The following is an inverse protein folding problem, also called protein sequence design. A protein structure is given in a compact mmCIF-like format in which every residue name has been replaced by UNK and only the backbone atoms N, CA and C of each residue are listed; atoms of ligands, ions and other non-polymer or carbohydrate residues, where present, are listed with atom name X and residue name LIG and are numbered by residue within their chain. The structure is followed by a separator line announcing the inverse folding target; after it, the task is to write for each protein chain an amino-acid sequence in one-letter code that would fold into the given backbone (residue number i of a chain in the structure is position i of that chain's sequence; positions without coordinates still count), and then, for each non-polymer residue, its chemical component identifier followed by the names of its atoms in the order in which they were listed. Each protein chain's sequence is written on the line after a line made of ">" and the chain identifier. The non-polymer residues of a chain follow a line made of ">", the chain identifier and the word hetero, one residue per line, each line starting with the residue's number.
data_IF_875322101545
#
_entry.id   IF_875322101545
#
_cell.length_a   1.000
_cell.length_b   1.000
_cell.length_c   1.000
_cell.angle_alpha   90.00
_cell.angle_beta   90.00
_cell.angle_gamma   90.00
#
_symmetry.space_group_name_H-M   'P 1'
#
loop_
_entity.id
_entity.type
_entity.pdbx_description
1 polymer ?
#
# COMPACT_ATOMS: atom_id res chain seq x y z
N UNK A 1 12.19 -32.83 29.14
CA UNK A 1 10.48 -31.94 29.18
C UNK A 1 11.36 -31.43 27.41
N UNK A 2 11.70 -32.39 26.83
CA UNK A 2 11.84 -31.88 25.05
C UNK A 2 10.66 -32.71 24.25
N UNK A 3 10.45 -33.47 24.81
CA UNK A 3 9.10 -34.67 23.61
C UNK A 3 8.17 -34.26 23.91
N UNK A 4 7.84 -32.90 24.65
CA UNK A 4 5.96 -32.77 24.46
C UNK A 4 5.85 -31.20 23.71
N UNK A 5 6.87 -31.21 23.00
CA UNK A 5 6.55 -29.69 22.30
C UNK A 5 6.14 -30.48 20.66
N UNK A 6 6.69 -31.59 20.04
CA UNK A 6 6.77 -31.77 18.98
C UNK A 6 5.01 -31.99 18.66
N UNK A 7 4.00 -32.68 19.43
CA UNK A 7 2.58 -32.67 19.55
C UNK A 7 2.06 -31.24 19.68
N UNK A 8 2.22 -30.57 20.16
CA UNK A 8 1.69 -29.40 20.24
C UNK A 8 1.84 -28.40 18.62
N UNK A 9 3.24 -28.63 18.05
CA UNK A 9 3.54 -27.81 16.87
C UNK A 9 2.55 -28.53 15.63
N UNK A 10 2.32 -29.60 15.80
CA UNK A 10 1.22 -30.75 14.66
C UNK A 10 0.01 -30.56 15.24
N UNK A 11 -0.49 -30.13 16.42
CA UNK A 11 -1.95 -29.78 16.97
C UNK A 11 -2.34 -28.34 15.93
N UNK A 12 -1.30 -27.56 16.27
CA UNK A 12 -1.43 -26.32 16.13
C UNK A 12 -1.35 -26.17 13.95
N UNK A 13 -0.94 -26.95 13.59
CA UNK A 13 -0.80 -26.95 12.16
C UNK A 13 -2.14 -27.51 11.71
N UNK A 14 -2.77 -28.76 12.40
CA UNK A 14 -4.16 -29.12 12.05
C UNK A 14 -5.17 -28.21 12.44
N UNK A 15 -4.99 -27.26 13.40
CA UNK A 15 -5.82 -26.41 13.96
C UNK A 15 -5.96 -25.38 12.38
N UNK A 16 -4.62 -24.79 12.36
CA UNK A 16 -4.50 -23.78 11.11
C UNK A 16 -5.00 -24.14 9.90
N UNK A 17 -4.67 -25.73 9.17
CA UNK A 17 -5.41 -26.24 7.98
C UNK A 17 -6.84 -26.43 7.97
N UNK A 18 -7.44 -26.65 9.40
CA UNK A 18 -8.92 -26.84 9.88
C UNK A 18 -9.42 -25.33 9.97
N UNK A 19 -9.30 -24.18 9.97
CA UNK A 19 -9.45 -22.67 9.81
C UNK A 19 -9.66 -22.82 8.69
N UNK A 20 -8.35 -22.56 7.34
CA UNK A 20 -8.10 -22.15 6.42
C UNK A 20 -9.47 -23.43 5.33
N UNK A 21 -9.26 -25.19 5.55
CA UNK A 21 -10.32 -25.70 5.22
C UNK A 21 -12.16 -24.73 5.22
N UNK A 22 -11.88 -24.44 6.59
CA UNK A 22 -13.62 -23.92 7.21
C UNK A 22 -14.25 -22.63 6.27
N UNK A 23 -12.80 -21.75 6.33
CA UNK A 23 -12.62 -20.49 5.28
C UNK A 23 -12.65 -20.56 4.00
N UNK A 24 -12.63 -21.69 2.97
CA UNK A 24 -12.56 -22.08 1.87
C UNK A 24 -13.63 -22.46 1.75
N UNK A 25 -14.59 -23.14 2.59
CA UNK A 25 -15.72 -24.24 2.60
C UNK A 25 -16.93 -22.68 2.62
N UNK A 26 -16.34 -21.55 3.61
CA UNK A 26 -17.28 -20.51 3.81
C UNK A 26 -17.47 -19.98 2.25
N UNK A 27 -15.90 -19.40 2.08
CA UNK A 27 -16.58 -18.44 0.73
C UNK A 27 -16.68 -19.42 -0.59
N UNK A 28 -16.61 -20.55 -0.68
CA UNK A 28 -17.40 -21.54 -1.88
C UNK A 28 -18.74 -21.43 -1.68
N UNK A 29 -19.31 -21.41 -0.41
CA UNK A 29 -20.95 -21.29 0.44
C UNK A 29 -21.60 -20.27 -0.38
N UNK A 30 -20.30 -19.10 -0.09
CA UNK A 30 -20.94 -17.70 -0.07
C UNK A 30 -20.69 -17.83 -1.99
N UNK A 31 -20.02 -17.96 -2.87
CA UNK A 31 -19.89 -17.61 -3.70
C UNK A 31 -21.14 -18.29 -4.59
N UNK A 32 -21.70 -19.64 -3.96
CA UNK A 32 -22.58 -20.51 -4.57
C UNK A 32 -23.96 -19.28 -4.38
N UNK A 33 -24.12 -18.92 -3.12
CA UNK A 33 -25.05 -18.38 -3.35
C UNK A 33 -25.25 -16.86 -3.91
N UNK A 34 -24.26 -16.38 -4.07
CA UNK A 34 -24.31 -14.84 -5.27
C UNK A 34 -24.21 -15.40 -6.59
N UNK A 35 -23.81 -16.35 -6.75
CA UNK A 35 -23.78 -17.40 -8.60
C UNK A 35 -25.72 -17.25 -8.02
N UNK A 36 -26.45 -18.34 -7.17
CA UNK A 36 -27.32 -18.42 -7.52
C UNK A 36 -28.59 -17.04 -7.84
N UNK A 37 -27.85 -15.78 -6.72
CA UNK A 37 -28.75 -14.46 -6.76
C UNK A 37 -28.44 -14.07 -8.10
N UNK A 38 -27.54 -13.91 -8.33
CA UNK A 38 -27.13 -13.65 -10.08
C UNK A 38 -28.69 -14.04 -11.30
N UNK A 39 -27.95 -15.59 -10.82
CA UNK A 39 -29.15 -16.42 -11.93
C UNK A 39 -30.63 -15.88 -11.78
N UNK A 40 -31.15 -15.72 -10.41
CA UNK A 40 -32.28 -15.16 -10.33
C UNK A 40 -32.45 -13.63 -10.79
N UNK A 41 -31.86 -13.18 -10.27
CA UNK A 41 -31.97 -11.43 -11.69
C UNK A 41 -31.92 -11.22 -13.05
N UNK A 42 -30.91 -12.43 -13.42
CA UNK A 42 -31.08 -12.63 -14.76
C UNK A 42 -32.42 -13.02 -15.24
N UNK A 43 -33.21 -14.05 -14.31
CA UNK A 43 -34.48 -15.04 -14.90
C UNK A 43 -35.43 -13.40 -15.03
N UNK A 44 -35.35 -12.20 -13.73
CA UNK A 44 -36.13 -11.44 -13.37
C UNK A 44 -35.95 -10.33 -14.96
N UNK A 45 -34.74 -10.19 -15.14
CA UNK A 45 -34.57 -9.51 -16.36
C UNK A 45 -35.22 -10.12 -17.48
N UNK A 46 -34.71 -10.95 -17.84
CA UNK A 46 -35.44 -11.55 -18.76
C UNK A 46 -36.73 -11.84 -19.05
N UNK A 47 -38.05 -11.84 -17.90
CA UNK A 47 -39.62 -12.16 -17.43
C UNK A 47 -39.83 -10.16 -17.94
N UNK A 48 -39.16 -9.18 -17.16
CA UNK A 48 -39.61 -7.86 -17.40
C UNK A 48 -39.26 -8.03 -19.01
N UNK A 49 -38.09 -8.07 -20.11
CA UNK A 49 -37.93 -8.23 -20.71
C UNK A 49 -39.31 -8.43 -21.87
N UNK A 50 -39.58 -9.43 -21.65
CA UNK A 50 -40.78 -10.47 -22.35
C UNK A 50 -41.98 -9.20 -21.93
N UNK A 51 -42.28 -8.95 -20.40
CA UNK A 51 -43.42 -8.16 -20.65
C UNK A 51 -43.48 -6.54 -21.21
N UNK A 52 -42.50 -6.15 -21.56
CA UNK A 52 -41.90 -5.00 -22.19
C UNK A 52 -42.30 -4.89 -23.37
N UNK A 53 -41.85 -6.39 -24.02
CA UNK A 53 -42.33 -6.96 -25.69
C UNK A 53 -43.67 -7.24 -25.90
N UNK A 54 -44.59 -7.88 -24.95
CA UNK A 54 -45.82 -7.84 -24.68
C UNK A 54 -46.78 -6.49 -24.40
N UNK A 55 -46.05 -5.31 -23.65
CA UNK A 55 -46.97 -4.23 -23.72
C UNK A 55 -46.61 -3.27 -25.08
N UNK A 56 -45.48 -3.36 -24.97
CA UNK A 56 -45.47 -2.65 -26.94
C UNK A 56 -45.81 -3.00 -27.90
N UNK A 57 -46.14 -4.94 -28.05
CA UNK A 57 -47.58 -5.09 -28.61
C UNK A 57 -48.72 -4.74 -28.69
N UNK A 58 -48.91 -4.60 -27.23
CA UNK A 58 -50.41 -4.29 -27.04
C UNK A 58 -50.80 -2.49 -27.41
N UNK A 59 -49.63 -1.71 -27.34
CA UNK A 59 -49.79 -0.11 -27.76
C UNK A 59 -49.57 -0.33 -29.21
N UNK A 60 -48.99 -1.17 -29.70
CA UNK A 60 -48.80 -1.06 -31.34
C UNK A 60 -50.56 -1.55 -31.91
N UNK A 61 -51.00 -2.50 -31.25
CA UNK A 61 -52.45 -2.81 -31.46
C UNK A 61 -53.43 -2.06 -30.97
N UNK A 62 -53.13 -1.23 -30.01
CA UNK A 62 -54.00 -0.44 -29.51
C UNK A 62 -53.94 1.26 -30.50
N UNK A 63 -52.77 1.33 -30.91
CA UNK A 63 -51.91 2.37 -31.66
C UNK A 63 -52.39 1.95 -33.28
N UNK A 64 -53.00 0.74 -33.42
CA UNK A 64 -53.47 0.66 -34.69
C UNK A 64 -54.83 0.36 -34.80
N UNK A 65 -56.16 0.32 -33.60
CA UNK A 65 -57.05 0.48 -33.79
C UNK A 65 -58.11 1.58 -33.49
N UNK A 66 -56.75 3.00 -33.35
CA UNK A 66 -57.28 4.27 -33.20
C UNK A 66 -57.40 4.52 -34.88
N UNK A 67 -56.86 3.76 -35.36
CA UNK A 67 -56.72 3.86 -37.31
C UNK A 67 -57.76 3.34 -38.24
N UNK A 68 -57.87 2.40 -37.50
CA UNK A 68 -59.38 1.66 -38.43
C UNK A 68 -60.13 1.04 -37.59
N UNK A 69 -61.70 1.35 -37.73
CA UNK A 69 -63.04 1.04 -38.13
C UNK A 69 -64.03 1.61 -37.51
N UNK A 70 -65.17 1.87 -38.07
CA UNK A 70 -66.51 2.47 -37.69
C UNK A 70 -67.28 1.73 -37.52
N UNK A 71 -68.25 1.72 -35.97
CA UNK A 71 -69.30 0.99 -35.93
C UNK A 71 -70.41 1.60 -35.13
N UNK A 72 -71.35 1.64 -34.78
CA UNK A 72 -71.86 2.68 -34.32
C UNK A 72 -72.65 2.75 -32.80
N UNK A 73 -72.99 3.92 -32.40
CA UNK A 73 -73.99 4.12 -31.18
C UNK A 73 -73.52 3.67 -29.74
N UNK A 74 -74.07 4.57 -29.05
CA UNK A 74 -74.47 6.33 -28.80
C UNK A 74 -73.78 7.01 -27.36
N UNK A 75 -74.21 8.08 -27.50
CA UNK A 75 -74.14 8.47 -26.22
C UNK A 75 -72.87 9.01 -25.66
N UNK A 76 -72.13 9.84 -25.64
CA UNK A 76 -71.88 10.97 -24.88
C UNK A 76 -71.45 12.42 -25.50
N UNK A 77 -72.16 13.63 -25.09
CA UNK A 77 -72.22 14.83 -25.56
C UNK A 77 -70.69 15.12 -25.84
N UNK A 78 -70.07 15.78 -26.73
CA UNK A 78 -68.83 16.02 -26.94
C UNK A 78 -69.20 17.55 -27.88
N UNK A 79 -69.22 18.35 -27.35
CA UNK A 79 -69.68 19.55 -27.93
C UNK A 79 -68.94 19.79 -29.65
N UNK A 80 -70.25 19.94 -30.79
CA UNK A 80 -69.91 20.31 -31.39
C UNK A 80 -69.91 21.50 -31.92
N UNK A 81 -69.36 22.14 -31.82
CA UNK A 81 -68.77 23.66 -32.59
C UNK A 81 -67.49 23.98 -33.18
N UNK A 82 -67.51 23.09 -34.07
CA UNK A 82 -66.06 23.40 -35.01
C UNK A 82 -66.66 23.02 -36.16
N UNK A 83 -67.00 24.28 -36.60
CA UNK A 83 -67.07 24.67 -37.88
C UNK A 83 -65.79 24.43 -38.74
N UNK A 84 -66.07 24.08 -40.00
CA UNK A 84 -64.43 23.85 -40.89
C UNK A 84 -64.55 25.50 -41.30
N UNK A 85 -65.49 26.07 -40.79
CA UNK A 85 -64.94 27.64 -41.25
C UNK A 85 -64.01 28.60 -40.94
N UNK A 86 -63.42 27.95 -39.10
CA UNK A 86 -62.43 28.53 -38.13
C UNK A 86 -61.17 28.50 -38.66
N UNK A 87 -60.49 27.44 -39.97
CA UNK A 87 -59.12 27.51 -39.70
C UNK A 87 -58.54 27.90 -41.20
N UNK A 88 -59.62 28.64 -41.77
CA UNK A 88 -59.15 29.49 -43.04
C UNK A 88 -58.53 30.54 -42.48
N UNK A 89 -57.37 31.10 -42.80
CA UNK A 89 -56.79 32.16 -43.07
C UNK A 89 -57.72 33.08 -43.38
N UNK A 90 -58.17 34.45 -42.60
CA UNK A 90 -59.02 35.39 -42.91
C UNK A 90 -58.82 35.69 -44.12
N UNK A 91 -57.79 36.06 -45.23
CA UNK A 91 -57.40 36.18 -46.31
C UNK A 91 -57.81 35.53 -47.24
N UNK A 92 -58.35 34.19 -46.88
CA UNK A 92 -58.77 33.24 -48.30
C UNK A 92 -59.82 33.58 -48.00
N UNK A 93 -60.50 33.59 -46.55
CA UNK A 93 -62.50 33.76 -46.64
C UNK A 93 -62.52 35.07 -47.06
N UNK A 94 -61.88 36.23 -47.02
CA UNK A 94 -62.24 37.61 -47.53
C UNK A 94 -61.75 38.02 -49.15
N UNK A 95 -61.24 36.69 -49.92
CA UNK A 95 -61.52 36.22 -51.19
C UNK A 95 -62.58 35.67 -51.54
N UNK A 96 -62.74 34.59 -50.57
CA UNK A 96 -63.97 33.70 -51.13
C UNK A 96 -65.78 34.66 -50.61
N UNK A 97 -65.63 35.67 -49.82
CA UNK A 97 -66.59 36.09 -49.77
C UNK A 97 -66.66 37.79 -50.59
N UNK A 98 -65.88 38.07 -51.11
CA UNK A 98 -65.70 39.07 -52.04
C UNK A 98 -66.29 38.68 -53.49
N UNK A 99 -65.93 37.20 -53.82
CA UNK A 99 -66.06 36.63 -54.90
C UNK A 99 -67.60 35.88 -55.03
N UNK A 100 -68.07 35.54 -54.32
CA UNK A 100 -69.74 35.88 -53.69
C UNK A 100 -70.51 36.54 -53.58
N UNK A 101 -70.03 38.12 -53.02
CA UNK A 101 -70.59 39.44 -53.28
C UNK A 101 -70.90 39.98 -54.52
N UNK A 102 -69.45 39.73 -55.39
CA UNK A 102 -69.33 40.23 -56.89
C UNK A 102 -69.88 39.45 -57.55
N UNK A 103 -71.00 38.82 -58.05
CA UNK A 103 -71.18 37.81 -58.45
C UNK A 103 -70.18 37.07 -59.74
N UNK A 104 -69.35 36.39 -58.65
CA UNK A 104 -68.45 35.39 -59.02
C UNK A 104 -67.07 35.51 -59.65
N UNK A 105 -66.38 34.91 -59.97
CA UNK A 105 -65.02 34.95 -60.61
C UNK A 105 -64.78 35.87 -61.95
N UNK A 106 -66.46 36.13 -62.49
CA UNK A 106 -66.01 37.14 -63.66
C UNK A 106 -66.57 38.63 -63.40
N UNK A 107 -66.92 38.90 -61.94
CA UNK A 107 -67.19 40.23 -61.29
C UNK A 107 -68.98 40.43 -62.04
N UNK A 108 -69.65 39.20 -62.21
CA UNK A 108 -71.14 39.57 -62.83
C UNK A 108 -70.91 40.07 -64.47
N UNK A 109 -69.78 40.07 -64.96
CA UNK A 109 -69.65 39.72 -66.54
C UNK A 109 -69.92 38.53 -66.98
N UNK A 110 -70.03 38.68 -68.39
CA UNK A 110 -70.28 37.16 -69.15
C UNK A 110 -68.46 37.03 -69.51
N UNK A 111 -68.13 35.74 -69.56
CA UNK A 111 -66.56 35.47 -70.10
C UNK A 111 -65.91 36.01 -71.24
N UNK A 112 -67.07 36.30 -72.39
CA UNK A 112 -66.47 36.84 -73.45
C UNK A 112 -65.77 38.77 -73.23
N UNK A 113 -66.73 38.75 -73.15
CA UNK A 113 -66.71 40.32 -72.30
C UNK A 113 -65.61 40.76 -71.06
N UNK A 114 -65.69 39.47 -69.73
CA UNK A 114 -64.32 39.83 -69.52
C UNK A 114 -63.06 39.56 -70.14
N UNK A 115 -62.85 38.20 -70.66
CA UNK A 115 -62.05 37.78 -71.69
C UNK A 115 -61.17 39.10 -72.66
N UNK A 116 -62.24 39.93 -72.86
CA UNK A 116 -62.23 41.02 -73.75
C UNK A 116 -61.36 41.97 -73.25
N UNK A 117 -61.84 42.70 -72.08
CA UNK A 117 -61.56 43.36 -71.61
C UNK A 117 -60.23 43.38 -70.66
N UNK A 118 -60.00 41.72 -70.25
CA UNK A 118 -58.58 41.35 -69.62
C UNK A 118 -56.98 41.36 -70.65
N UNK A 119 -57.56 40.91 -71.92
CA UNK A 119 -56.65 41.66 -73.27
C UNK A 119 -56.42 42.75 -73.22
N UNK A 120 -57.22 43.73 -72.93
CA UNK A 120 -56.70 45.28 -73.06
C UNK A 120 -56.37 45.43 -71.98
N UNK A 121 -57.09 44.74 -71.01
CA UNK A 121 -56.33 45.43 -70.00
C UNK A 121 -54.57 45.21 -69.67
N UNK A 122 -54.43 43.78 -70.42
CA UNK A 122 -52.93 43.42 -70.31
C UNK A 122 -51.70 44.39 -71.17
N UNK A 123 -52.68 44.65 -72.22
CA UNK A 123 -51.79 45.18 -73.43
C UNK A 123 -51.48 47.01 -72.45
N UNK A 124 -52.38 47.37 -72.03
CA UNK A 124 -52.29 48.37 -71.08
C UNK A 124 -51.30 48.81 -70.07
N UNK A 125 -51.04 47.23 -69.66
CA UNK A 125 -50.71 47.05 -68.08
C UNK A 125 -51.27 48.09 -67.15
N UNK A 126 -52.79 48.29 -67.14
CA UNK A 126 -53.47 48.87 -66.19
C UNK A 126 -53.17 50.75 -66.51
N UNK A 127 -52.74 51.25 -67.82
CA UNK A 127 -53.05 52.40 -68.17
C UNK A 127 -54.25 52.76 -68.73
N UNK A 128 -55.01 54.29 -67.73
CA UNK A 128 -56.11 54.52 -68.18
C UNK A 128 -56.65 54.59 -69.43
N UNK A 129 -55.78 54.79 -70.80
CA UNK A 129 -56.08 54.56 -72.38
C UNK A 129 -56.25 53.55 -71.97
N UNK A 130 -56.14 52.40 -71.67
CA UNK A 130 -57.21 51.22 -72.18
C UNK A 130 -58.74 50.77 -72.32
N UNK A 131 -59.48 52.54 -71.44
CA UNK A 131 -60.67 52.23 -71.73
C UNK A 131 -61.55 52.72 -73.09
N UNK A 132 -60.28 53.61 -73.79
CA UNK A 132 -60.79 53.76 -75.23
C UNK A 132 -61.14 52.86 -76.03
N UNK A 133 -59.67 52.07 -75.56
CA UNK A 133 -59.40 50.52 -76.53
C UNK A 133 -60.50 49.30 -76.20
N UNK A 134 -60.62 49.57 -74.76
CA UNK A 134 -62.07 48.50 -74.60
C UNK A 134 -63.07 48.66 -74.98
N UNK A 135 -63.87 49.79 -74.98
CA UNK A 135 -65.14 50.15 -75.46
C UNK A 135 -64.99 49.41 -77.28
N UNK A 136 -64.35 49.90 -77.84
CA UNK A 136 -64.11 49.00 -79.14
C UNK A 136 -64.81 47.66 -78.87
N UNK A 137 -63.89 46.64 -78.11
CA UNK A 137 -64.47 45.15 -78.43
C UNK A 137 -65.79 45.03 -77.56
N UNK A 138 -66.34 46.03 -76.63
CA UNK A 138 -67.53 45.92 -75.55
C UNK A 138 -68.77 47.11 -76.31
N UNK A 139 -68.86 46.69 -77.38
CA UNK A 139 -70.34 47.57 -77.65
C UNK A 139 -71.06 48.18 -77.06
N UNK A 140 -71.52 47.12 -75.97
CA UNK A 140 -72.39 47.02 -75.28
C UNK A 140 -72.61 47.60 -73.41
N UNK A 141 -70.75 48.03 -73.48
CA UNK A 141 -70.58 48.27 -72.18
C UNK A 141 -70.44 50.05 -72.01
N UNK A 142 -70.72 50.38 -70.72
CA UNK A 142 -69.97 51.88 -71.09
C UNK A 142 -69.05 52.24 -70.11
N UNK A 143 -68.43 53.48 -69.96
CA UNK A 143 -66.93 53.61 -69.59
C UNK A 143 -66.92 53.76 -67.93
N UNK A 144 -68.27 53.67 -67.29
CA UNK A 144 -68.25 53.41 -66.00
C UNK A 144 -68.44 52.38 -65.43
N UNK A 145 -69.14 51.26 -66.37
CA UNK A 145 -68.99 49.87 -66.43
C UNK A 145 -67.88 49.70 -66.33
N UNK A 146 -66.61 50.04 -66.59
CA UNK A 146 -65.57 49.53 -67.08
C UNK A 146 -64.85 50.02 -65.75
N UNK A 147 -64.97 50.77 -65.45
CA UNK A 147 -64.21 51.85 -64.41
C UNK A 147 -64.66 50.79 -63.66
N UNK A 148 -66.04 50.19 -63.17
CA UNK A 148 -66.93 49.74 -61.37
C UNK A 148 -65.67 48.00 -62.33
N UNK A 149 -65.81 47.66 -62.99
CA UNK A 149 -64.93 46.40 -63.05
C UNK A 149 -63.16 46.29 -63.23
N UNK A 150 -62.78 47.52 -63.41
CA UNK A 150 -61.34 47.46 -62.89
C UNK A 150 -61.23 47.97 -61.26
N UNK A 151 -61.85 48.67 -60.53
CA UNK A 151 -61.82 48.87 -59.38
C UNK A 151 -61.96 47.38 -58.73
N UNK A 152 -63.30 46.40 -59.48
CA UNK A 152 -63.28 45.04 -58.58
C UNK A 152 -62.13 44.25 -59.26
N UNK A 153 -61.52 44.02 -60.48
CA UNK A 153 -60.45 43.67 -60.82
C UNK A 153 -59.34 43.67 -60.03
N UNK A 154 -58.99 45.26 -59.57
CA UNK A 154 -57.43 45.35 -59.27
C UNK A 154 -57.82 44.86 -57.36
N UNK A 155 -59.15 44.95 -56.91
CA UNK A 155 -59.48 44.45 -55.32
C UNK A 155 -59.39 42.68 -55.47
N UNK A 156 -59.83 41.98 -57.24
CA UNK A 156 -59.70 40.29 -56.78
C UNK A 156 -58.11 40.20 -56.81
N UNK A 157 -57.35 40.99 -57.46
CA UNK A 157 -55.89 40.46 -57.38
C UNK A 157 -55.11 40.86 -56.30
N UNK A 158 -55.75 42.11 -55.50
CA UNK A 158 -54.74 42.66 -54.00
C UNK A 158 -55.20 41.34 -53.18
N UNK A 159 -56.32 40.56 -53.25
CA UNK A 159 -57.03 39.13 -52.30
C UNK A 159 -56.45 38.03 -53.03
N UNK A 160 -55.97 38.19 -54.00
CA UNK A 160 -55.32 36.73 -54.50
C UNK A 160 -53.87 36.42 -54.33
N UNK A 161 -53.66 37.66 -54.29
CA UNK A 161 -52.29 38.17 -53.36
C UNK A 161 -51.78 38.16 -52.05
N UNK A 162 -52.94 38.65 -51.59
CA UNK A 162 -53.08 38.67 -49.59
C UNK A 162 -53.42 36.64 -49.23
N UNK A 163 -54.55 36.07 -50.06
CA UNK A 163 -54.31 34.81 -49.95
C UNK A 163 -52.99 33.82 -50.23
N UNK A 164 -52.19 34.24 -51.45
CA UNK A 164 -51.03 33.45 -51.64
C UNK A 164 -49.93 33.98 -50.49
N UNK A 165 -49.95 35.19 -49.92
CA UNK A 165 -48.52 35.37 -48.98
C UNK A 165 -49.31 34.89 -47.64
N UNK A 166 -50.86 34.50 -47.17
CA UNK A 166 -51.17 33.62 -46.24
C UNK A 166 -50.44 32.51 -46.45
N UNK A 167 -50.71 31.79 -47.50
CA UNK A 167 -50.08 30.22 -47.79
C UNK A 167 -48.59 30.46 -47.19
N UNK A 168 -48.10 31.11 -47.83
CA UNK A 168 -46.31 31.16 -47.95
C UNK A 168 -46.03 31.27 -46.61
N UNK A 169 -46.50 32.03 -45.60
CA UNK A 169 -46.30 32.93 -44.37
C UNK A 169 -46.79 31.18 -43.49
N UNK A 170 -48.00 30.26 -43.39
CA UNK A 170 -48.39 29.10 -43.29
C UNK A 170 -47.66 28.17 -43.18
N UNK A 171 -47.02 27.91 -44.79
CA UNK A 171 -45.77 27.15 -45.24
C UNK A 171 -44.31 27.69 -44.26
N UNK A 172 -43.83 28.64 -44.08
CA UNK A 172 -42.88 28.47 -43.58
C UNK A 172 -42.89 28.78 -42.23
N UNK A 173 -43.94 29.02 -41.39
CA UNK A 173 -44.24 28.56 -40.15
C UNK A 173 -44.10 27.37 -39.41
N UNK A 174 -45.31 26.59 -40.38
CA UNK A 174 -44.99 25.04 -40.51
C UNK A 174 -43.44 24.51 -40.22
N UNK A 175 -42.78 25.13 -41.02
CA UNK A 175 -41.48 24.64 -41.35
C UNK A 175 -40.42 24.85 -40.09
N UNK A 176 -40.49 26.03 -40.01
CA UNK A 176 -40.05 27.15 -38.43
C UNK A 176 -40.61 26.19 -37.28
N UNK A 177 -41.53 25.62 -37.25
CA UNK A 177 -42.20 24.43 -36.17
C UNK A 177 -41.68 23.34 -36.19
N UNK A 178 -41.29 22.81 -36.86
CA UNK A 178 -40.90 21.76 -37.11
C UNK A 178 -39.32 21.90 -37.25
N UNK A 179 -38.61 22.62 -36.96
CA UNK A 179 -37.20 23.00 -37.14
C UNK A 179 -36.96 23.24 -35.37
N UNK A 180 -37.77 24.11 -34.97
CA UNK A 180 -37.44 24.39 -33.40
C UNK A 180 -38.16 22.89 -32.54
N UNK A 181 -38.94 22.01 -33.01
CA UNK A 181 -38.95 21.11 -32.18
C UNK A 181 -38.10 20.11 -32.71
N UNK A 182 -37.09 19.93 -33.70
CA UNK A 182 -36.31 18.99 -34.15
C UNK A 182 -35.00 19.91 -33.02
N UNK A 183 -34.44 21.25 -33.25
CA UNK A 183 -33.59 21.64 -32.43
C UNK A 183 -34.10 21.27 -30.70
N UNK A 184 -35.20 21.66 -30.72
CA UNK A 184 -35.32 21.39 -28.79
C UNK A 184 -34.97 19.59 -27.94
N UNK A 185 -35.38 18.52 -29.54
CA UNK A 185 -34.88 17.15 -29.15
C UNK A 185 -33.40 16.84 -29.33
N UNK A 186 -33.05 17.83 -30.19
CA UNK A 186 -31.52 17.49 -30.18
C UNK A 186 -30.67 18.04 -29.26
N UNK A 187 -31.68 19.48 -28.49
CA UNK A 187 -30.77 20.20 -26.99
C UNK A 187 -31.09 19.00 -26.05
N UNK A 188 -32.27 18.27 -26.16
CA UNK A 188 -32.49 17.68 -24.84
C UNK A 188 -31.35 16.53 -24.51
N UNK A 189 -31.72 15.85 -26.03
CA UNK A 189 -30.77 14.56 -26.04
C UNK A 189 -29.26 15.23 -25.53
N UNK A 190 -28.34 16.04 -25.93
CA UNK A 190 -27.29 16.48 -25.89
C UNK A 190 -27.11 17.04 -24.15
N UNK A 191 -28.40 17.61 -23.74
CA UNK A 191 -28.16 17.48 -22.29
C UNK A 191 -28.18 16.14 -21.71
N UNK A 192 -28.87 15.31 -21.98
CA UNK A 192 -28.83 14.01 -21.72
C UNK A 192 -27.44 13.37 -21.34
N UNK A 193 -26.56 13.42 -23.19
CA UNK A 193 -25.59 12.93 -22.95
C UNK A 193 -24.38 13.08 -21.93
N UNK A 194 -24.44 14.86 -22.06
CA UNK A 194 -23.58 15.65 -20.70
C UNK A 194 -23.80 15.12 -19.34
N UNK A 195 -24.84 15.05 -18.95
CA UNK A 195 -25.31 14.74 -17.13
C UNK A 195 -25.05 13.56 -17.25
N UNK A 196 -24.78 12.02 -18.56
CA UNK A 196 -24.46 11.42 -18.37
C UNK A 196 -23.23 10.95 -17.84
N UNK A 197 -22.21 11.83 -19.18
CA UNK A 197 -20.79 11.92 -19.07
C UNK A 197 -20.23 12.29 -17.48
N UNK A 198 -21.21 13.20 -17.42
CA UNK A 198 -20.63 13.85 -15.66
C UNK A 198 -21.24 12.41 -14.85
N UNK A 199 -21.95 11.97 -14.50
CA UNK A 199 -22.29 11.07 -13.23
C UNK A 199 -20.69 9.76 -13.88
N UNK A 200 -20.45 9.74 -15.13
CA UNK A 200 -19.45 8.41 -15.23
C UNK A 200 -17.84 9.68 -15.00
N UNK A 201 -17.66 10.69 -15.28
CA UNK A 201 -16.75 11.37 -14.63
C UNK A 201 -16.31 11.43 -13.39
N UNK A 202 -17.65 11.70 -11.89
CA UNK A 202 -17.92 11.84 -10.56
C UNK A 202 -17.57 10.54 -10.57
N UNK A 203 -17.90 9.30 -11.27
CA UNK A 203 -17.50 7.98 -10.59
C UNK A 203 -15.94 7.38 -10.97
N UNK A 204 -15.64 8.10 -12.03
CA UNK A 204 -14.09 7.74 -12.36
C UNK A 204 -13.40 8.31 -11.30
N UNK A 205 -13.62 9.91 -11.11
CA UNK A 205 -12.63 10.30 -10.03
C UNK A 205 -13.23 9.64 -8.81
N UNK A 206 -14.24 9.28 -8.09
CA UNK A 206 -14.19 8.62 -6.84
C UNK A 206 -13.52 7.13 -6.78
N UNK A 207 -13.32 6.17 -7.91
CA UNK A 207 -12.42 5.22 -8.14
C UNK A 207 -11.38 5.56 -8.00
N UNK A 208 -10.85 6.36 -8.61
CA UNK A 208 -8.96 6.55 -8.69
C UNK A 208 -8.77 7.30 -7.33
N UNK A 209 -9.94 7.78 -6.55
CA UNK A 209 -9.79 8.65 -5.09
C UNK A 209 -9.28 7.41 -4.48
N UNK A 210 -9.85 6.45 -4.25
CA UNK A 210 -10.06 5.16 -3.80
C UNK A 210 -8.80 4.04 -3.85
N UNK A 211 -8.24 4.23 -5.31
CA UNK A 211 -6.80 3.92 -5.23
C UNK A 211 -5.86 4.57 -5.16
N UNK A 212 -5.61 5.66 -4.57
CA UNK A 212 -4.72 6.64 -4.44
C UNK A 212 -4.85 6.66 -2.91
N UNK A 213 -5.80 6.49 -2.26
CA UNK A 213 -6.36 5.81 -0.97
C UNK A 213 -5.46 4.96 -0.36
N UNK A 214 -5.56 3.61 -1.03
CA UNK A 214 -4.77 2.10 -1.02
C UNK A 214 -3.64 2.41 -1.27
N UNK A 215 -3.33 2.87 -2.37
CA UNK A 215 -1.60 3.39 -2.84
C UNK A 215 -0.76 4.48 -1.75
N UNK A 216 -1.26 5.53 -1.16
CA UNK A 216 -0.82 5.63 -0.26
C UNK A 216 -1.24 4.90 1.20
N UNK A 217 -1.92 4.14 2.04
CA UNK A 217 -2.00 3.39 2.99
C UNK A 217 -0.45 2.24 2.60
N UNK A 218 -0.49 1.69 1.39
CA UNK A 218 0.53 1.09 1.08
C UNK A 218 2.10 1.26 1.51
N UNK A 219 2.12 2.74 0.82
CA UNK A 219 3.49 3.45 0.82
C UNK A 219 4.20 3.73 2.34
N UNK A 220 3.29 4.56 3.04
CA UNK A 220 3.14 4.27 4.32
C UNK A 220 3.09 3.31 5.53
N UNK A 221 2.88 1.75 5.31
CA UNK A 221 3.01 1.04 5.38
C UNK A 221 4.22 0.51 5.11
N UNK A 222 5.52 0.64 4.10
CA UNK A 222 6.46 0.26 3.31
C UNK A 222 7.81 1.62 4.20
N UNK A 223 7.10 2.32 4.38
CA UNK A 223 8.22 3.14 4.84
C UNK A 223 8.12 3.03 6.56
N UNK A 224 6.98 3.02 7.20
CA UNK A 224 7.08 2.19 8.71
C UNK A 224 7.91 1.00 8.65
N UNK A 225 7.80 -0.08 7.80
CA UNK A 225 8.15 -1.26 7.60
C UNK A 225 9.98 -0.95 7.94
N UNK A 226 10.25 -0.35 6.35
CA UNK A 226 11.70 0.36 6.39
C UNK A 226 12.26 1.03 7.60
N UNK A 227 11.97 1.72 7.83
CA UNK A 227 12.03 2.46 9.23
C UNK A 227 12.28 1.41 10.22
N UNK A 228 11.54 0.58 10.51
CA UNK A 228 11.63 -0.61 11.90
C UNK A 228 12.74 -1.51 11.68
N UNK A 229 13.08 -1.51 10.13
CA UNK A 229 14.20 -2.31 9.91
C UNK A 229 15.67 -1.33 10.09
N UNK A 230 15.57 -0.45 9.63
CA UNK A 230 16.68 0.48 9.99
C UNK A 230 17.23 0.68 11.43
N UNK A 231 15.98 1.16 12.44
CA UNK A 231 16.33 0.98 13.85
C UNK A 231 16.88 -0.27 14.29
N UNK A 232 16.12 -1.34 13.50
CA UNK A 232 16.44 -2.44 14.33
C UNK A 232 18.20 -2.77 13.92
N UNK A 233 18.55 -2.72 12.74
CA UNK A 233 19.75 -2.98 12.04
C UNK A 233 20.63 -1.81 13.08
N UNK A 234 20.17 -0.40 13.19
CA UNK A 234 21.00 0.81 13.94
C UNK A 234 21.42 0.14 15.17
N UNK A 235 20.26 -0.79 16.00
CA UNK A 235 20.02 -1.27 17.54
C UNK A 235 21.77 -2.25 17.49
N UNK A 236 21.34 -3.11 16.62
CA UNK A 236 22.08 -4.33 16.96
C UNK A 236 23.77 -3.81 16.53
N UNK A 237 23.99 -2.80 15.69
CA UNK A 237 25.03 -1.98 15.58
C UNK A 237 25.82 -1.45 16.64
N UNK A 238 24.84 -1.09 17.56
CA UNK A 238 24.85 -0.14 19.01
C UNK A 238 25.47 -1.53 19.90
N UNK A 239 24.06 -2.60 19.82
CA UNK A 239 24.33 -3.24 20.61
C UNK A 239 26.29 -4.15 20.56
N UNK A 240 26.31 -4.31 19.24
CA UNK A 240 27.68 -4.72 18.91
C UNK A 240 28.46 -4.26 19.48
N UNK A 241 28.89 -2.40 18.91
CA UNK A 241 29.99 -1.86 19.80
C UNK A 241 30.18 -1.64 21.09
N UNK A 242 28.63 -1.99 21.86
CA UNK A 242 29.04 -1.56 23.34
C UNK A 242 29.79 -3.21 23.97
N UNK A 243 29.30 -4.03 23.29
CA UNK A 243 29.59 -5.34 23.36
C UNK A 243 31.09 -5.25 23.43
N UNK A 244 31.91 -5.08 22.11
CA UNK A 244 33.08 -4.74 22.01
C UNK A 244 33.68 -3.79 22.77
N UNK A 245 33.11 -2.18 23.02
CA UNK A 245 33.74 -1.52 24.36
C UNK A 245 34.04 -2.59 25.55
N UNK A 246 32.79 -2.98 26.09
CA UNK A 246 33.28 -3.90 27.21
C UNK A 246 33.54 -4.89 26.96
N UNK A 247 33.91 -5.90 26.15
CA UNK A 247 35.03 -6.63 26.04
C UNK A 247 36.41 -5.84 26.33
N UNK A 248 36.81 -4.77 25.47
CA UNK A 248 37.84 -4.46 25.67
C UNK A 248 38.23 -3.89 27.02
N UNK A 249 37.23 -3.35 27.56
CA UNK A 249 37.32 -2.55 29.33
C UNK A 249 37.46 -4.10 30.33
N UNK A 250 37.39 -4.67 30.27
CA UNK A 250 37.14 -6.28 30.60
C UNK A 250 38.72 -6.93 30.71
N UNK A 251 38.99 -6.50 29.61
CA UNK A 251 40.65 -7.60 28.74
C UNK A 251 41.27 -6.36 29.69
N UNK A 252 41.59 -5.26 29.59
CA UNK A 252 42.11 -4.16 30.00
C UNK A 252 42.08 -4.59 31.99
N UNK A 253 40.95 -4.47 32.60
CA UNK A 253 40.78 -4.96 33.83
C UNK A 253 41.44 -6.15 34.08
N UNK A 254 41.25 -6.90 33.28
CA UNK A 254 42.50 -8.35 33.37
C UNK A 254 43.83 -8.48 33.26
N UNK A 255 44.26 -7.56 33.13
CA UNK A 255 45.63 -7.31 32.48
C UNK A 255 46.01 -6.21 33.46
N UNK A 256 45.01 -5.19 34.42
CA UNK A 256 45.45 -4.53 35.22
C UNK A 256 45.62 -5.46 37.02
N UNK A 257 44.76 -6.39 36.94
CA UNK A 257 44.21 -7.35 37.79
C UNK A 257 45.58 -8.43 37.88
N UNK A 258 46.31 -8.86 36.73
CA UNK A 258 47.50 -9.25 36.45
C UNK A 258 48.77 -9.05 36.97
N UNK A 259 48.92 -7.67 36.50
CA UNK A 259 50.09 -7.02 36.96
C UNK A 259 49.84 -6.93 38.33
N UNK A 260 48.55 -5.94 39.04
CA UNK A 260 48.48 -6.16 40.37
C UNK A 260 49.10 -7.16 41.36
N UNK A 261 48.65 -8.71 40.69
CA UNK A 261 49.00 -10.04 41.54
C UNK A 261 50.58 -10.01 41.25
N UNK A 262 50.91 -9.22 40.26
CA UNK A 262 52.65 -10.08 39.96
C UNK A 262 52.87 -9.25 41.07
N UNK A 263 53.27 -7.85 40.85
CA UNK A 263 53.66 -6.98 42.24
C UNK A 263 53.48 -7.09 43.34
N UNK A 264 52.42 -7.43 43.51
CA UNK A 264 52.01 -8.28 45.21
C UNK A 264 53.06 -9.41 45.51
N UNK A 265 53.01 -10.60 44.50
CA UNK A 265 53.76 -11.37 44.44
C UNK A 265 55.36 -11.17 44.79
N UNK A 266 55.71 -10.38 43.80
CA UNK A 266 57.25 -9.24 43.76
C UNK A 266 57.92 -9.11 45.44
N UNK A 267 56.36 -7.78 45.78
CA UNK A 267 56.95 -7.29 47.01
C UNK A 267 56.75 -8.21 47.98
N UNK A 268 55.88 -9.49 48.16
CA UNK A 268 56.38 -10.59 49.36
C UNK A 268 57.35 -11.04 49.26
N UNK A 269 57.87 -11.70 47.92
CA UNK A 269 59.37 -11.87 47.64
C UNK A 269 60.07 -11.09 47.99
N UNK A 270 60.48 -10.29 48.23
CA UNK A 270 61.49 -8.98 48.88
C UNK A 270 60.88 -8.91 50.18
N UNK A 271 60.08 -8.61 50.51
CA UNK A 271 60.31 -8.73 51.79
C UNK A 271 60.70 -10.04 52.58
N UNK A 272 60.36 -11.45 52.14
CA UNK A 272 60.62 -12.92 52.50
C UNK A 272 62.47 -12.88 52.23
N UNK A 273 62.43 -12.10 51.27
CA UNK A 273 64.80 -12.34 50.89
C UNK A 273 64.74 -11.64 52.05
N UNK A 274 64.47 -9.91 52.74
CA UNK A 274 65.31 -9.28 53.65
C UNK A 274 64.59 -9.90 55.02
N UNK A 275 63.38 -10.72 55.31
CA UNK A 275 63.51 -11.53 56.56
C UNK A 275 64.65 -12.02 56.97
N UNK A 276 64.74 -12.50 55.54
CA UNK A 276 65.91 -14.11 55.43
C UNK A 276 67.51 -13.54 55.92
N UNK A 277 67.71 -12.14 54.36
CA UNK A 277 68.70 -11.80 55.26
C UNK A 277 68.85 -11.36 56.34
N UNK A 278 68.11 -11.15 57.25
CA UNK A 278 68.17 -10.46 58.48
C UNK A 278 68.41 -11.60 59.75
N UNK A 279 67.61 -12.66 59.39
CA UNK A 279 68.01 -14.01 60.25
C UNK A 279 69.29 -14.44 59.31
N UNK A 280 70.13 -14.51 58.76
CA UNK A 280 71.26 -14.50 59.00
C UNK A 280 72.25 -13.45 59.24
N UNK A 281 72.02 -12.45 59.10
CA UNK A 281 72.85 -11.41 59.81
C UNK A 281 72.85 -11.45 61.26
N UNK A 282 71.11 -11.97 62.44
CA UNK A 282 71.35 -12.20 63.51
C UNK A 282 72.05 -13.32 64.05
N UNK A 283 72.02 -14.71 63.62
CA UNK A 283 72.63 -15.90 63.13
C UNK A 283 73.89 -15.61 63.12
N UNK A 284 74.60 -14.83 62.30
CA UNK A 284 76.28 -14.64 61.74
C UNK A 284 76.26 -13.47 63.31
N UNK A 285 75.77 -12.63 63.82
CA UNK A 285 76.15 -12.34 64.92
C UNK A 285 76.39 -13.19 65.97
N UNK A 286 75.31 -13.66 66.48
CA UNK A 286 75.43 -14.79 67.03
C UNK A 286 75.91 -15.81 67.73
N UNK A 287 76.41 -16.68 66.16
CA UNK A 287 77.70 -17.42 66.06
C UNK A 287 78.98 -16.49 65.88
N UNK A 288 79.55 -14.93 65.55
CA UNK A 288 80.49 -14.68 65.98
C UNK A 288 80.39 -14.53 67.27
N UNK A 289 79.47 -14.20 68.19
CA UNK A 289 79.66 -14.19 70.03
C UNK A 289 79.29 -15.09 70.77
N UNK A 290 79.64 -16.95 70.20
CA UNK A 290 79.40 -18.07 70.31
C UNK A 290 80.74 -18.18 70.32
N UNK A 291 81.65 -17.53 68.88
CA UNK A 291 82.94 -17.48 68.57
C UNK A 291 83.61 -16.88 69.73
N UNK A 292 83.51 -15.57 69.90
CA UNK A 292 83.98 -14.80 70.87
C UNK A 292 84.41 -15.39 72.20
N UNK A 293 82.99 -15.94 72.54
CA UNK A 293 83.03 -16.74 73.81
C UNK A 293 83.81 -17.88 74.15
N UNK A 294 83.68 -18.71 73.01
CA UNK A 294 84.54 -19.92 72.71
C UNK A 294 86.12 -19.56 73.17
N UNK A 295 86.43 -18.28 72.24
CA UNK A 295 88.05 -17.81 72.21
C UNK A 295 88.58 -17.54 73.71
N UNK A 296 87.42 -17.17 74.34
CA UNK A 296 87.75 -16.12 75.59
C UNK A 296 87.69 -18.00 76.32
N UNK A 297 86.83 -18.58 76.41
CA UNK A 297 86.91 -20.13 77.54
C UNK A 297 88.39 -20.65 76.55
N UNK A 298 88.88 -20.88 75.56
CA UNK A 298 89.93 -21.29 75.10
C UNK A 298 91.25 -20.63 75.77
N UNK A 299 91.28 -19.39 76.01
CA UNK A 299 91.93 -18.86 76.09
C UNK A 299 92.45 -18.63 77.59
N UNK A 300 91.23 -18.70 78.23
CA UNK A 300 90.96 -19.37 80.15
C UNK A 300 91.72 -20.48 80.99
N UNK A 301 91.65 -21.66 79.77
CA UNK A 301 91.82 -23.11 79.61
C UNK A 301 93.40 -22.95 79.40
N UNK A 302 93.91 -22.25 78.08
CA UNK A 302 95.33 -22.23 78.34
C UNK A 302 95.74 -21.28 79.14
N UNK A 303 95.12 -20.72 80.09
CA UNK A 303 96.27 -19.95 80.66
C UNK A 303 96.36 -20.49 82.09
N UNK A 304 95.16 -22.09 81.91
CA UNK A 304 95.38 -22.98 83.17
C UNK A 304 95.96 -24.03 83.09
N UNK A 305 96.19 -24.52 82.10
CA UNK A 305 97.33 -25.15 81.31
C UNK A 305 98.46 -24.94 81.22
N UNK A 306 99.30 -23.96 81.14
CA UNK A 306 100.42 -23.15 81.24
C UNK A 306 100.84 -23.39 82.91
N UNK A 307 99.99 -23.18 83.71
CA UNK A 307 100.11 -23.41 85.48
C UNK A 307 100.78 -25.16 85.52
N UNK A 308 100.44 -25.83 85.04
CA UNK A 308 100.35 -27.33 85.76
C UNK A 308 100.54 -28.51 84.52
N UNK A 309 101.89 -28.58 83.87
CA UNK A 309 102.55 -29.55 83.47
C UNK A 309 103.96 -29.43 83.27
N UNK A 310 104.88 -29.70 84.63
CA UNK A 310 106.43 -30.16 84.03
C UNK A 310 106.69 -31.77 83.78
N UNK A 311 106.76 -31.84 82.64
CA UNK A 311 106.80 -33.13 82.03
C UNK A 311 108.29 -33.75 82.04
N UNK A 312 108.48 -34.70 83.21
CA UNK A 312 110.01 -35.36 83.41
C UNK A 312 109.96 -36.08 82.26
N UNK A 313 111.20 -35.83 81.07
CA UNK A 313 111.58 -36.57 79.78
C UNK A 313 112.05 -37.97 80.12
N UNK A 314 112.87 -38.17 81.76
CA UNK A 314 113.07 -39.85 82.16
C UNK A 314 112.27 -40.59 82.08
N UNK A 315 110.84 -40.34 81.94
CA UNK A 315 109.43 -41.55 81.68
C UNK A 315 109.76 -42.28 80.16
N UNK A 316 110.63 -41.66 79.58
CA UNK A 316 110.38 -42.31 77.75
C UNK A 316 110.92 -43.04 77.75
N UNK A 317 112.38 -43.66 78.70
CA UNK A 317 113.70 -44.43 78.86
C UNK A 317 113.65 -45.57 79.48
N UNK A 318 112.44 -45.56 80.38
CA UNK A 318 112.19 -47.06 81.48
C UNK A 318 111.35 -47.92 80.78
N UNK A 319 112.03 -49.11 80.64
CA UNK A 319 110.93 -50.17 80.03
C UNK A 319 109.53 -50.49 81.01
N UNK A 320 108.41 -50.70 80.08
CA UNK A 320 107.43 -50.84 80.79
C UNK A 320 107.35 -52.23 81.71
N UNK A 321 106.65 -52.38 82.37
CA UNK A 321 106.85 -53.60 83.36
C UNK A 321 106.02 -54.92 82.59
N UNK A 322 105.35 -54.62 81.25
CA UNK A 322 104.73 -55.90 80.57
C UNK A 322 105.92 -56.28 79.49
N UNK A 323 107.40 -55.10 79.74
CA UNK A 323 107.87 -55.72 78.86
C UNK A 323 108.89 -56.62 79.49
N UNK A 324 109.21 -56.34 81.18
CA UNK A 324 110.10 -57.51 82.00
C UNK A 324 109.77 -58.61 82.11
N UNK A 325 108.04 -59.03 82.26
CA UNK A 325 107.42 -60.01 82.31
C UNK A 325 107.55 -60.81 81.22
N UNK A 326 108.15 -60.76 80.00
CA UNK A 326 108.22 -61.30 78.49
C UNK A 326 109.67 -62.16 78.62
N UNK A 327 110.39 -61.39 79.28
CA UNK A 327 112.06 -61.84 79.04
C UNK A 327 112.24 -63.07 80.01
N UNK A 328 111.62 -63.62 81.09
CA UNK A 328 111.86 -64.54 81.79
C UNK A 328 111.85 -66.06 81.14
N UNK A 329 112.43 -66.97 80.91
CA UNK A 329 113.05 -68.17 80.16
C UNK A 329 112.17 -69.76 81.06
N UNK A 330 111.76 -70.23 80.71
CA UNK A 330 111.12 -71.49 80.79
C UNK A 330 111.00 -72.46 79.47
N UNK A 331 111.15 -73.54 79.44
CA UNK A 331 110.92 -74.56 78.11
C UNK A 331 110.00 -75.72 78.41
N UNK A 332 109.89 -76.99 78.10
CA UNK A 332 110.10 -76.59 76.54
C UNK A 332 108.57 -77.79 76.40
N UNK A 333 108.25 -77.79 75.13
CA UNK A 333 107.20 -78.70 74.20
C UNK A 333 105.68 -78.51 74.72
N UNK A 334 104.78 -78.23 73.40
CA UNK A 334 103.39 -78.46 73.28
C UNK A 334 102.76 -77.91 72.26
N UNK A 335 102.29 -78.58 71.06
CA UNK A 335 102.57 -77.37 69.56
C UNK A 335 101.40 -77.19 69.51
N UNK A 336 101.11 -75.92 69.21
CA UNK A 336 100.43 -75.68 67.27
C UNK A 336 98.72 -76.44 67.19
N UNK A 337 97.98 -75.48 66.42
CA UNK A 337 97.68 -73.74 66.25
C UNK A 337 96.34 -73.80 65.98
N UNK A 338 96.29 -72.28 65.98
CA UNK A 338 94.90 -71.85 64.87
C UNK A 338 93.86 -70.66 65.10
N UNK A 339 93.90 -69.70 65.37
CA UNK A 339 93.34 -68.92 65.03
C UNK A 339 91.83 -68.73 65.51
N UNK A 340 91.27 -67.64 66.11
CA UNK A 340 89.93 -66.97 65.93
C UNK A 340 90.51 -65.39 65.73
N UNK A 341 90.47 -64.23 64.37
CA UNK A 341 89.71 -63.11 63.98
C UNK A 341 88.64 -62.95 64.18
N UNK A 342 88.15 -62.01 65.33
CA UNK A 342 87.12 -61.50 64.80
C UNK A 342 87.14 -60.28 64.02
N UNK A 343 86.04 -60.69 63.12
CA UNK A 343 85.84 -59.68 61.75
C UNK A 343 85.59 -58.34 62.67
N UNK A 344 85.62 -57.04 62.28
CA UNK A 344 85.17 -55.87 62.70
C UNK A 344 83.79 -56.09 62.64
N UNK A 345 82.54 -55.57 63.26
CA UNK A 345 80.96 -55.27 62.74
C UNK A 345 81.37 -53.68 62.19
N UNK A 346 80.33 -53.94 60.39
CA UNK A 346 80.20 -52.36 59.96
C UNK A 346 78.92 -51.85 60.34
N UNK A 347 79.56 -50.93 60.82
CA UNK A 347 78.17 -49.87 61.58
C UNK A 347 76.99 -49.48 60.34
N UNK A 348 75.98 -49.62 60.93
CA UNK A 348 74.78 -49.44 60.23
C UNK A 348 74.79 -47.97 59.31
N UNK A 349 75.73 -47.41 59.43
CA UNK A 349 75.56 -46.20 58.38
C UNK A 349 76.06 -46.53 56.93
N UNK A 350 76.34 -48.00 56.70
CA UNK A 350 76.97 -48.17 55.56
C UNK A 350 76.36 -49.28 54.60
N UNK A 351 75.13 -49.76 55.14
CA UNK A 351 74.27 -50.51 54.73
C UNK A 351 73.81 -50.36 53.33
N UNK A 352 73.83 -49.34 52.46
CA UNK A 352 73.21 -48.75 51.40
C UNK A 352 73.93 -48.41 50.11
N UNK A 353 75.18 -49.03 50.12
CA UNK A 353 76.44 -48.80 49.29
C UNK A 353 76.95 -49.87 48.19
#
# INVERSE_FOLDING_TARGET
>A
SQDDFVPAVKEFRNWKEKVALQKKAEFLRNAEKFKKHYEELCNEERICWKEICAFEKKMEVWSSKSASAPVPTPSAKVSLNRTPDNDLPREVVDLEKFLLQTGGVFGGWDQVDHDSFLKVWKKHSGRPDYREEALVYLPNKTEEELRLHEDWYQKLLSLQEKKKEAIVRWKAEQQKRKETKQQQHVKEEDAKKHESAELKEVQRCRMEEKRRDVAARLQAWKTRRNMQLAQEHERRLKEQIQVKRQAKEERQKQLEAKMAVQAHIQQKKELEDLLTREKESVERAEMEKKKRFAAKEIKRFQERIEGHVSRDPTRLSRLTKGWEERTKKIGPTGGRPVLQMFHRAVPTWRQDL
#
